data_IF_859542480404
#
_entry.id   IF_859542480404
#
_cell.length_a   1.000
_cell.length_b   1.000
_cell.length_c   1.000
_cell.angle_alpha   90.00
_cell.angle_beta   90.00
_cell.angle_gamma   90.00
#
_symmetry.space_group_name_H-M   'P 1'
#
loop_
_entity.id
_entity.type
_entity.pdbx_description
1 polymer ?
#
# COMPACT_ATOMS: atom_id res chain seq x y z
N UNK A 1 -21.10 -15.59 -8.91
CA UNK A 1 -20.77 -15.27 -9.38
C UNK A 1 -20.24 -15.55 -10.21
N UNK A 2 -19.99 -14.74 -11.53
CA UNK A 2 -19.64 -15.64 -13.33
C UNK A 2 -18.01 -15.66 -13.25
N UNK A 3 -17.60 -16.59 -14.11
CA UNK A 3 -16.53 -17.17 -14.02
C UNK A 3 -15.19 -15.67 -14.84
N UNK A 4 -15.86 -15.11 -15.71
CA UNK A 4 -15.47 -13.76 -16.31
C UNK A 4 -15.32 -12.70 -15.25
N UNK A 5 -16.13 -12.69 -14.60
CA UNK A 5 -15.78 -11.98 -13.58
C UNK A 5 -14.65 -12.01 -12.49
N UNK A 6 -14.34 -13.23 -12.22
CA UNK A 6 -13.03 -14.44 -11.67
C UNK A 6 -12.33 -14.07 -12.58
N UNK A 7 -12.19 -14.18 -13.67
CA UNK A 7 -10.70 -13.76 -14.81
C UNK A 7 -10.75 -12.39 -14.74
N UNK A 8 -11.74 -11.33 -14.57
CA UNK A 8 -11.42 -10.29 -14.49
C UNK A 8 -11.02 -9.64 -13.07
N UNK A 9 -11.27 -10.14 -11.66
CA UNK A 9 -10.19 -10.06 -10.80
C UNK A 9 -9.11 -11.06 -10.57
N UNK A 10 -8.59 -11.23 -11.25
CA UNK A 10 -7.53 -12.62 -11.61
C UNK A 10 -6.60 -11.62 -12.69
N UNK A 11 -6.53 -10.20 -13.16
CA UNK A 11 -5.76 -9.25 -13.80
C UNK A 11 -4.82 -8.79 -12.87
N UNK A 12 -3.71 -9.76 -12.31
CA UNK A 12 -2.43 -9.20 -11.76
C UNK A 12 -2.20 -7.92 -12.40
N UNK A 13 -2.72 -6.83 -11.57
CA UNK A 13 -2.39 -5.63 -12.38
C UNK A 13 -0.86 -5.06 -12.06
N UNK A 14 -0.06 -5.43 -11.02
CA UNK A 14 1.40 -5.60 -11.08
C UNK A 14 1.93 -6.04 -12.08
N UNK A 15 1.74 -7.49 -12.29
CA UNK A 15 2.29 -7.73 -13.56
C UNK A 15 2.40 -7.12 -15.06
N UNK A 16 0.89 -6.99 -14.94
CA UNK A 16 0.28 -6.27 -16.19
C UNK A 16 1.48 -4.84 -16.73
N UNK A 17 1.54 -3.95 -15.19
CA UNK A 17 2.31 -2.54 -15.47
C UNK A 17 3.96 -3.23 -15.58
N UNK A 18 4.67 -3.60 -15.10
CA UNK A 18 5.86 -4.55 -15.39
C UNK A 18 5.95 -5.06 -16.90
N UNK A 19 4.64 -6.02 -17.76
CA UNK A 19 4.85 -5.75 -18.98
C UNK A 19 4.74 -4.76 -19.66
N UNK A 20 4.51 -3.20 -19.52
CA UNK A 20 4.26 -2.56 -20.20
C UNK A 20 5.84 -1.38 -20.26
N UNK A 21 5.74 -1.57 -18.55
CA UNK A 21 7.60 -1.06 -18.22
C UNK A 21 8.57 -1.68 -17.34
N UNK A 22 8.92 -2.59 -18.25
CA UNK A 22 10.00 -3.57 -17.56
C UNK A 22 11.38 -3.00 -17.33
N UNK A 23 11.43 -2.36 -17.99
CA UNK A 23 12.69 -1.22 -17.01
C UNK A 23 12.41 -0.49 -17.05
N UNK A 24 11.84 -0.39 -15.61
CA UNK A 24 11.83 1.17 -14.34
C UNK A 24 12.49 1.57 -14.60
N UNK A 25 13.11 2.77 -14.74
CA UNK A 25 14.20 4.10 -14.47
C UNK A 25 13.43 4.86 -13.48
N UNK A 26 12.98 4.44 -12.11
CA UNK A 26 12.03 5.04 -11.41
C UNK A 26 12.16 4.76 -10.08
N UNK A 27 11.33 5.75 -9.17
CA UNK A 27 10.96 4.97 -7.93
C UNK A 27 9.54 4.75 -7.57
N UNK A 28 9.23 3.51 -6.95
CA UNK A 28 7.72 3.02 -6.37
C UNK A 28 7.50 3.87 -5.15
N UNK A 29 6.30 4.11 -4.72
CA UNK A 29 5.80 5.15 -4.10
C UNK A 29 4.83 4.25 -3.65
N UNK A 30 4.45 3.49 -2.66
CA UNK A 30 3.55 2.38 -1.78
C UNK A 30 2.91 3.25 -0.71
N UNK A 31 1.59 4.05 -1.12
CA UNK A 31 1.20 4.82 0.06
C UNK A 31 -0.13 4.23 0.47
N UNK A 32 -0.44 4.05 1.76
CA UNK A 32 -1.00 2.81 2.45
C UNK A 32 -0.71 1.77 2.65
N UNK A 33 0.59 1.76 3.04
CA UNK A 33 1.19 -0.10 2.52
C UNK A 33 0.57 -0.88 3.60
N UNK A 34 0.10 -0.54 4.36
CA UNK A 34 -0.19 -1.35 5.68
C UNK A 34 0.97 -2.27 6.04
N UNK A 35 -0.09 -3.86 6.25
CA UNK A 35 1.03 -5.05 6.66
C UNK A 35 2.31 -5.53 5.17
N UNK A 36 2.61 -4.34 3.92
CA UNK A 36 3.20 -4.44 2.85
C UNK A 36 2.76 -5.88 1.97
N UNK A 37 1.86 -6.19 1.58
CA UNK A 37 0.81 -6.98 1.15
C UNK A 37 1.05 -6.67 -0.63
N UNK A 38 0.88 -5.22 -1.01
CA UNK A 38 1.30 -4.78 -1.77
C UNK A 38 2.65 -4.36 -2.27
N UNK A 39 3.63 -3.78 -1.29
CA UNK A 39 4.89 -3.86 -1.29
C UNK A 39 5.08 -5.27 -2.07
N UNK A 40 5.24 -6.70 -1.25
CA UNK A 40 5.44 -7.49 -1.53
C UNK A 40 5.23 -7.75 -3.32
N UNK A 41 4.10 -7.42 -3.83
CA UNK A 41 4.05 -7.64 -5.39
C UNK A 41 4.77 -6.86 -6.16
N UNK A 42 5.27 -5.79 -5.72
CA UNK A 42 5.99 -4.35 -6.44
C UNK A 42 7.00 -5.20 -6.50
N UNK A 43 7.76 -5.26 -4.80
CA UNK A 43 9.41 -5.96 -5.18
C UNK A 43 9.19 -7.27 -6.21
N UNK A 44 8.55 -8.16 -6.10
CA UNK A 44 8.38 -9.48 -7.13
C UNK A 44 8.58 -8.91 -8.83
N UNK A 45 7.79 -7.44 -8.66
CA UNK A 45 7.28 -7.67 -10.34
C UNK A 45 8.75 -6.31 -10.70
N UNK A 46 9.32 -5.87 -9.94
CA UNK A 46 10.55 -4.49 -9.74
C UNK A 46 11.41 -5.13 -8.88
N UNK A 47 12.61 -5.97 -9.09
CA UNK A 47 13.14 -6.55 -8.41
C UNK A 47 14.45 -5.84 -7.77
N UNK A 48 14.68 -4.77 -8.88
CA UNK A 48 15.61 -3.23 -8.73
C UNK A 48 15.32 -1.89 -8.41
N UNK A 49 13.62 -1.44 -8.43
CA UNK A 49 13.46 -0.76 -8.07
C UNK A 49 13.37 0.36 -6.95
N UNK A 50 13.99 1.45 -6.09
CA UNK A 50 13.59 1.55 -5.48
C UNK A 50 12.25 1.76 -4.60
N UNK A 51 11.83 1.31 -3.26
CA UNK A 51 10.64 1.41 -3.50
C UNK A 51 10.66 2.04 -1.49
N UNK A 52 9.90 3.36 -1.84
CA UNK A 52 9.28 3.70 -0.30
C UNK A 52 7.65 3.73 -0.28
N UNK A 53 7.57 3.11 1.33
CA UNK A 53 6.36 1.86 2.00
C UNK A 53 5.54 3.49 2.85
N UNK A 54 4.42 3.58 2.93
CA UNK A 54 4.36 4.73 3.49
C UNK A 54 2.61 3.88 4.50
N UNK A 55 3.07 3.88 5.57
CA UNK A 55 1.75 3.52 6.57
C UNK A 55 1.90 4.20 7.90
N UNK A 56 0.92 5.29 8.26
CA UNK A 56 0.84 5.95 9.09
C UNK A 56 0.31 5.19 10.73
N UNK A 57 -0.42 4.04 10.19
CA UNK A 57 -0.98 3.09 11.36
C UNK A 57 0.38 2.42 12.19
N UNK A 58 0.50 2.18 13.54
CA UNK A 58 1.51 2.20 14.00
C UNK A 58 1.36 0.68 14.20
N UNK A 59 0.49 -0.38 14.34
CA UNK A 59 0.07 -1.76 14.32
C UNK A 59 0.53 -2.41 13.13
N UNK A 60 0.40 -1.40 12.04
CA UNK A 60 0.31 -1.84 10.66
C UNK A 60 2.10 -2.13 10.52
N UNK A 61 2.07 -0.66 10.42
CA UNK A 61 3.91 0.16 10.38
C UNK A 61 4.75 -1.20 10.96
N UNK A 62 4.49 -1.71 12.13
CA UNK A 62 5.57 -2.47 12.70
C UNK A 62 5.32 -3.96 11.81
N UNK A 63 4.21 -4.34 11.52
CA UNK A 63 4.50 -5.39 10.63
C UNK A 63 5.19 -5.19 8.94
N UNK A 64 4.81 -4.00 8.65
CA UNK A 64 5.54 -3.67 7.40
C UNK A 64 7.26 -3.36 7.40
N UNK A 65 7.80 -2.60 8.74
CA UNK A 65 8.97 -2.76 9.59
C UNK A 65 9.81 -4.03 9.18
N UNK A 66 9.68 -4.68 9.87
CA UNK A 66 9.55 -6.41 9.76
C UNK A 66 9.86 -7.41 8.58
N UNK A 67 8.49 -6.92 7.92
CA UNK A 67 9.18 -7.26 6.37
C UNK A 67 9.73 -6.25 5.68
N UNK A 68 9.59 -5.06 5.95
CA UNK A 68 10.98 -4.17 4.95
C UNK A 68 12.32 -4.85 4.13
N UNK A 69 12.95 -5.23 5.97
CA UNK A 69 14.26 -5.64 5.61
C UNK A 69 14.55 -6.62 4.70
N UNK A 70 13.25 -7.61 4.71
CA UNK A 70 13.57 -8.52 3.51
C UNK A 70 13.41 -8.23 1.95
N UNK A 71 12.32 -7.66 1.79
CA UNK A 71 12.24 -6.82 0.76
C UNK A 71 12.68 -5.91 0.44
N UNK A 72 13.71 -5.41 1.27
CA UNK A 72 14.96 -4.31 0.37
C UNK A 72 13.91 -3.25 0.26
N UNK A 73 13.23 -2.81 0.82
CA UNK A 73 12.24 -1.69 0.88
C UNK A 73 12.19 -0.58 2.35
N UNK A 74 12.14 0.84 1.73
CA UNK A 74 12.00 1.60 3.08
C UNK A 74 10.40 2.22 3.67
N UNK A 75 10.51 1.61 4.75
CA UNK A 75 8.91 1.82 5.37
C UNK A 75 8.86 3.11 5.71
N UNK A 76 8.08 3.84 5.86
CA UNK A 76 7.89 5.33 6.24
C UNK A 76 6.70 5.17 7.43
N UNK A 77 6.60 5.95 8.60
CA UNK A 77 5.59 5.71 9.35
C UNK A 77 4.82 7.15 9.21
N UNK A 78 4.30 7.60 8.20
CA UNK A 78 3.87 9.10 7.76
C UNK A 78 2.53 8.27 6.83
N UNK A 79 1.56 9.19 6.70
CA UNK A 79 0.75 9.44 6.00
C UNK A 79 1.28 10.01 4.37
N UNK A 80 1.05 9.91 3.52
CA UNK A 80 0.70 11.05 1.81
C UNK A 80 -0.71 12.27 2.22
N UNK A 81 0.15 12.99 1.63
CA UNK A 81 -0.72 14.18 1.87
C UNK A 81 0.39 15.33 1.27
N UNK A 82 -0.84 16.50 0.79
CA UNK A 82 -0.53 17.75 0.37
C UNK A 82 0.27 18.96 1.31
N UNK A 83 0.12 18.71 2.46
CA UNK A 83 0.60 19.08 3.63
C UNK A 83 1.38 18.51 4.68
N UNK A 84 2.16 19.10 5.34
CA UNK A 84 3.57 18.41 6.24
C UNK A 84 2.09 19.21 7.69
N UNK A 85 1.52 18.01 8.34
CA UNK A 85 0.55 18.39 9.73
C UNK A 85 0.30 16.54 10.36
N UNK A 86 0.44 16.96 11.57
CA UNK A 86 0.07 16.01 12.36
C UNK A 86 -1.30 15.61 12.16
N UNK A 87 -2.12 14.33 12.48
CA UNK A 87 -3.62 13.81 12.51
C UNK A 87 -4.28 12.88 13.53
N UNK A 88 -5.01 13.28 14.60
CA UNK A 88 -5.33 11.71 14.96
C UNK A 88 -5.86 10.55 13.95
N UNK A 89 -5.59 9.95 13.52
CA UNK A 89 -5.92 8.53 12.84
C UNK A 89 -6.85 8.10 13.76
N UNK A 90 -7.96 7.87 13.53
CA UNK A 90 -9.15 6.80 14.20
C UNK A 90 -9.32 5.57 13.82
N UNK A 91 -8.26 4.82 14.37
CA UNK A 91 -7.96 3.04 14.03
C UNK A 91 -9.38 2.70 14.52
N UNK A 92 -10.39 1.87 13.90
CA UNK A 92 -11.18 0.66 13.67
C UNK A 92 -10.49 -0.61 14.43
N UNK A 93 -11.25 -1.41 15.32
CA UNK A 93 -10.46 -2.42 15.32
C UNK A 93 -10.43 -3.73 14.30
N UNK A 94 -10.86 -2.74 13.11
CA UNK A 94 -10.39 -4.18 11.90
C UNK A 94 -8.96 -2.69 11.15
N UNK A 95 -7.95 -3.02 11.20
CA UNK A 95 -6.70 -2.27 10.63
C UNK A 95 -7.16 -1.51 9.05
N UNK A 96 -8.20 -2.29 8.62
CA UNK A 96 -8.48 -2.39 7.13
C UNK A 96 -8.82 -0.96 6.70
N UNK A 97 -10.08 -0.67 7.37
CA UNK A 97 -10.47 0.52 7.74
C UNK A 97 -10.17 2.10 8.36
N UNK A 98 -8.87 2.13 8.21
CA UNK A 98 -8.74 3.30 8.87
C UNK A 98 -8.71 4.29 8.15
N UNK A 99 -10.04 5.55 8.58
CA UNK A 99 -10.25 7.08 7.59
C UNK A 99 -9.23 8.28 8.90
N UNK A 100 -8.79 9.08 7.87
CA UNK A 100 -8.63 10.35 8.57
C UNK A 100 -9.68 11.43 8.31
N UNK A 101 -11.04 10.85 7.42
CA UNK A 101 -12.19 11.29 7.09
C UNK A 101 -12.99 10.98 8.66
N UNK A 102 -13.59 12.27 9.46
CA UNK A 102 -14.65 12.09 10.12
C UNK A 102 -15.54 10.88 9.60
N UNK A 103 -16.14 9.98 10.78
CA UNK A 103 -17.64 9.17 10.30
C UNK A 103 -18.69 10.13 9.78
N UNK A 104 -18.84 9.74 8.52
CA UNK A 104 -19.90 10.13 7.49
C UNK A 104 -21.17 9.86 8.32
N UNK A 105 -21.72 11.25 9.00
CA UNK A 105 -22.89 11.36 9.69
C UNK A 105 -24.29 11.05 8.45
N UNK A 106 -23.66 10.37 7.52
CA UNK A 106 -25.32 10.33 6.12
C UNK A 106 -25.25 8.59 6.71
N UNK A 107 -25.70 8.13 7.07
CA UNK A 107 -26.73 6.59 7.41
C UNK A 107 -27.90 7.19 7.83
N UNK A 108 -28.67 7.21 6.72
CA UNK A 108 -29.55 7.26 6.67
C UNK A 108 -30.30 6.44 5.74
#
# INVERSE_FOLDING_TARGET
MNPLQTQLLMIDAYRLIAEVIPDLDGVIIDGGANVGQATEHLRKCFPNAPIHAFEPVSEAFEQLAQRATTLDVRPHRLALGDTEHEAEIRVNRNLWTCSLLDASSRGH
#
